data_IF_336759798098
#
_entry.id   IF_336759798098
#
_cell.length_a   1.000
_cell.length_b   1.000
_cell.length_c   1.000
_cell.angle_alpha   90.00
_cell.angle_beta   90.00
_cell.angle_gamma   90.00
#
_symmetry.space_group_name_H-M   'P 1'
#
loop_
_entity.id
_entity.type
_entity.pdbx_description
1 polymer ?
#
# COMPACT_ATOMS: atom_id res chain seq x y z
N UNK A 1 23.91 -5.68 -5.70
CA UNK A 1 22.98 -4.79 -6.37
C UNK A 1 21.67 -5.96 -5.30
N UNK A 2 20.83 -5.33 -5.32
CA UNK A 2 19.17 -5.98 -4.74
C UNK A 2 18.99 -6.88 -5.74
N UNK A 3 18.55 -8.36 -4.91
CA UNK A 3 17.97 -9.36 -6.02
C UNK A 3 16.67 -8.79 -6.21
N UNK A 4 16.34 -8.58 -7.57
CA UNK A 4 14.88 -7.78 -8.00
C UNK A 4 14.59 -8.60 -8.82
N UNK A 5 12.90 -9.19 -9.69
CA UNK A 5 12.49 -9.39 -10.13
C UNK A 5 11.00 -8.12 -10.81
N UNK A 6 10.43 -7.58 -11.88
CA UNK A 6 9.59 -6.96 -12.02
C UNK A 6 8.54 -8.31 -12.62
N UNK A 7 7.47 -7.94 -12.75
CA UNK A 7 5.91 -8.69 -12.88
C UNK A 7 5.33 -8.00 -13.21
N UNK A 8 4.51 -8.26 -14.35
CA UNK A 8 3.56 -7.25 -14.84
C UNK A 8 2.05 -8.26 -14.56
N UNK A 9 0.87 -7.52 -14.65
CA UNK A 9 -0.56 -8.07 -15.04
C UNK A 9 -1.05 -8.43 -16.00
N UNK A 10 -0.11 -7.77 -16.86
CA UNK A 10 -0.47 -7.54 -18.54
C UNK A 10 1.13 -8.31 -19.18
N UNK A 11 0.67 -9.68 -20.22
CA UNK A 11 1.46 -10.13 -20.83
C UNK A 11 2.43 -9.41 -21.56
N UNK A 12 3.40 -9.40 -21.27
CA UNK A 12 4.31 -8.68 -22.82
C UNK A 12 5.81 -9.65 -22.68
N UNK A 13 5.35 -10.78 -23.41
CA UNK A 13 6.91 -11.49 -23.87
C UNK A 13 7.81 -10.72 -24.42
N UNK A 14 9.16 -11.06 -23.82
CA UNK A 14 10.08 -10.57 -23.94
C UNK A 14 10.76 -9.71 -23.45
N UNK A 15 9.88 -8.80 -22.62
CA UNK A 15 9.79 -7.44 -21.47
C UNK A 15 10.01 -7.51 -20.00
N UNK A 16 8.35 -8.24 -19.68
CA UNK A 16 8.35 -8.39 -18.68
C UNK A 16 7.89 -9.76 -18.11
N UNK A 17 7.95 -10.74 -17.22
CA UNK A 17 7.89 -11.77 -16.61
C UNK A 17 6.06 -11.62 -16.34
N UNK A 18 5.05 -12.67 -16.91
CA UNK A 18 3.84 -12.39 -16.26
C UNK A 18 4.10 -12.85 -15.04
N UNK A 19 2.64 -11.98 -14.04
CA UNK A 19 2.54 -11.86 -12.76
C UNK A 19 2.17 -13.27 -12.45
N UNK A 20 2.69 -14.08 -11.63
CA UNK A 20 2.34 -15.60 -10.79
C UNK A 20 2.41 -15.35 -9.32
N UNK A 21 1.58 -15.50 -8.78
CA UNK A 21 1.19 -15.47 -7.69
C UNK A 21 2.41 -16.13 -6.80
N UNK A 22 2.23 -17.66 -7.28
CA UNK A 22 3.39 -18.88 -6.56
C UNK A 22 4.88 -18.07 -6.20
N UNK A 23 5.14 -18.02 -7.37
CA UNK A 23 6.56 -17.56 -7.56
C UNK A 23 6.68 -15.86 -7.16
N UNK A 24 5.82 -15.40 -7.26
CA UNK A 24 6.03 -13.80 -6.72
C UNK A 24 6.45 -14.46 -4.92
N UNK A 25 5.43 -15.13 -4.31
CA UNK A 25 5.83 -15.47 -2.67
C UNK A 25 6.80 -16.29 -2.93
N UNK A 26 7.26 -17.34 -3.85
CA UNK A 26 8.75 -17.94 -3.12
C UNK A 26 9.78 -17.44 -3.48
N UNK A 27 9.59 -16.01 -5.02
CA UNK A 27 10.53 -15.18 -4.54
C UNK A 27 11.09 -14.28 -3.54
N UNK A 28 10.05 -13.39 -3.08
CA UNK A 28 9.90 -13.22 -1.59
C UNK A 28 10.37 -13.59 -0.49
N UNK A 29 9.89 -15.09 -0.44
CA UNK A 29 10.97 -16.05 0.56
C UNK A 29 12.29 -16.59 0.33
N UNK A 30 12.79 -16.11 -1.03
CA UNK A 30 14.25 -16.29 -1.23
C UNK A 30 14.99 -15.28 -1.02
N UNK A 31 14.54 -13.91 -0.22
CA UNK A 31 15.03 -12.62 -0.17
C UNK A 31 15.36 -11.64 -1.79
N UNK A 32 14.33 -11.90 -2.62
CA UNK A 32 14.29 -11.57 -3.73
C UNK A 32 12.91 -9.60 -3.74
N UNK A 33 13.47 -8.81 -3.93
CA UNK A 33 12.52 -7.24 -4.18
C UNK A 33 11.40 -8.11 -5.74
N UNK A 34 10.43 -7.96 -4.99
CA UNK A 34 9.46 -8.08 -6.40
C UNK A 34 8.70 -6.81 -6.84
N UNK A 35 8.95 -6.10 -7.98
CA UNK A 35 8.55 -4.91 -8.68
C UNK A 35 6.69 -5.69 -9.32
N UNK A 36 5.66 -5.11 -8.74
CA UNK A 36 4.38 -5.49 -9.54
C UNK A 36 4.25 -4.52 -10.19
N UNK A 37 4.06 -4.32 -11.87
CA UNK A 37 3.84 -3.16 -13.14
C UNK A 37 2.38 -3.81 -13.57
N UNK A 38 1.76 -3.03 -14.20
CA UNK A 38 0.42 -2.78 -14.85
C UNK A 38 -1.04 -2.39 -13.81
N UNK A 39 -0.39 -2.39 -12.60
CA UNK A 39 -1.90 -2.77 -11.58
C UNK A 39 -2.28 -3.84 -11.75
N UNK A 40 -4.24 -4.25 -11.75
CA UNK A 40 -4.81 -5.08 -11.82
C UNK A 40 -4.69 -5.75 -13.27
N UNK A 41 -3.76 -4.96 -14.37
CA UNK A 41 -4.16 -5.07 -15.54
C UNK A 41 -5.04 -4.97 -15.77
N UNK A 42 -6.48 -4.17 -15.17
CA UNK A 42 -8.02 -3.52 -15.45
C UNK A 42 -7.85 -2.46 -15.68
N UNK A 43 -9.15 -1.83 -16.48
CA UNK A 43 -9.46 -0.16 -16.17
C UNK A 43 -10.05 -0.25 -15.19
N UNK A 44 -10.59 0.71 -14.84
CA UNK A 44 -11.65 1.33 -13.64
C UNK A 44 -11.06 1.23 -12.06
N UNK A 45 -9.57 0.54 -11.94
CA UNK A 45 -8.70 -0.08 -10.97
C UNK A 45 -7.79 1.48 -10.56
N UNK A 46 -7.54 1.52 -9.36
CA UNK A 46 -6.18 2.72 -9.34
C UNK A 46 -4.61 1.38 -8.61
N UNK A 47 -4.14 2.30 -8.48
CA UNK A 47 -3.08 1.78 -8.08
C UNK A 47 -3.22 1.17 -6.17
N UNK A 48 -3.95 1.85 -5.50
CA UNK A 48 -3.92 1.37 -4.11
C UNK A 48 -4.87 0.10 -4.07
N UNK A 49 -5.88 0.33 -5.13
CA UNK A 49 -6.37 -1.56 -5.70
C UNK A 49 -5.31 -2.59 -5.56
N UNK A 50 -4.82 -2.16 -6.68
CA UNK A 50 -3.59 -2.90 -7.10
C UNK A 50 -2.68 -3.63 -6.10
N UNK A 51 -2.38 -2.50 -5.10
CA UNK A 51 -1.50 -2.50 -4.30
C UNK A 51 -2.00 -3.20 -2.95
N UNK A 52 -3.30 -3.56 -2.23
CA UNK A 52 -4.15 -4.26 -2.25
C UNK A 52 -4.26 -5.39 -2.16
N UNK A 53 -4.47 -5.86 -3.57
CA UNK A 53 -4.75 -7.19 -4.45
C UNK A 53 -3.13 -7.74 -3.86
N UNK A 54 -2.27 -7.25 -4.33
CA UNK A 54 -1.23 -7.82 -4.39
C UNK A 54 -0.42 -8.35 -3.12
N UNK A 55 -0.87 -7.07 -2.08
CA UNK A 55 -0.48 -7.47 -0.46
C UNK A 55 -1.24 -8.58 -0.35
N UNK A 56 -2.36 -8.56 -0.29
CA UNK A 56 -3.01 -9.63 0.16
C UNK A 56 -2.87 -11.13 -1.05
N UNK A 57 -2.69 -11.07 -1.79
CA UNK A 57 -2.12 -11.96 -2.43
C UNK A 57 -0.88 -12.64 -2.39
N UNK A 58 0.43 -12.27 -1.65
CA UNK A 58 1.34 -12.72 -1.22
C UNK A 58 1.26 -12.38 0.07
N UNK A 59 0.33 -12.36 0.93
CA UNK A 59 0.40 -12.79 2.28
C UNK A 59 0.93 -12.04 3.41
N UNK A 60 1.22 -10.59 2.91
CA UNK A 60 2.00 -9.78 3.38
C UNK A 60 1.11 -9.14 4.76
N UNK A 61 1.88 -8.83 5.88
CA UNK A 61 1.62 -8.49 7.39
C UNK A 61 1.40 -6.80 7.06
N UNK A 62 1.68 -6.36 6.23
CA UNK A 62 1.02 -4.59 6.15
C UNK A 62 1.47 -4.45 4.99
N UNK A 63 0.43 -3.53 4.53
CA UNK A 63 0.52 -2.83 3.45
C UNK A 63 1.34 -0.96 3.83
N UNK A 64 2.32 -0.68 3.06
CA UNK A 64 2.81 0.71 3.50
C UNK A 64 2.34 1.98 2.19
N UNK A 65 1.57 2.41 2.58
CA UNK A 65 1.17 3.66 1.27
C UNK A 65 2.19 5.02 1.90
N UNK A 66 2.69 5.17 0.61
CA UNK A 66 3.58 6.35 0.78
C UNK A 66 2.92 7.48 0.25
N UNK A 67 2.94 8.62 0.62
CA UNK A 67 2.33 9.63 0.27
C UNK A 67 3.19 11.20 0.38
N UNK A 68 2.89 12.03 0.74
CA UNK A 68 3.36 13.29 0.62
C UNK A 68 3.24 13.85 2.14
N UNK A 69 2.24 13.55 2.58
CA UNK A 69 1.81 14.02 3.96
C UNK A 69 1.79 13.35 5.17
N UNK A 70 1.91 13.50 6.32
CA UNK A 70 2.79 12.83 6.99
C UNK A 70 1.90 11.53 7.66
N UNK A 71 0.62 11.47 7.26
CA UNK A 71 -0.59 10.80 7.22
C UNK A 71 -1.96 10.47 6.92
N UNK A 72 -2.89 10.41 7.73
CA UNK A 72 -4.30 10.71 7.74
C UNK A 72 -4.53 11.87 8.26
N UNK A 73 -5.38 12.50 7.67
CA UNK A 73 -5.72 13.42 8.50
C UNK A 73 -7.85 13.57 8.20
N UNK A 74 -8.37 14.38 9.03
CA UNK A 74 -9.84 14.94 8.92
C UNK A 74 -9.92 15.67 7.34
N UNK A 75 -9.20 17.09 6.94
CA UNK A 75 -9.09 17.52 6.06
C UNK A 75 -7.59 17.58 5.29
N UNK A 76 -7.81 17.98 3.90
CA UNK A 76 -6.15 18.59 3.33
C UNK A 76 -5.29 18.86 3.83
N UNK A 77 -4.53 18.82 4.17
CA UNK A 77 -3.45 19.39 5.22
C UNK A 77 -2.65 20.80 4.64
N UNK A 78 -2.58 20.46 3.43
CA UNK A 78 -2.16 21.43 2.25
C UNK A 78 -2.91 22.28 2.28
N UNK A 79 -4.12 22.61 2.43
CA UNK A 79 -5.33 23.37 2.04
C UNK A 79 -5.71 24.56 3.64
N UNK A 80 -6.39 22.99 4.58
CA UNK A 80 -5.90 23.32 5.99
C UNK A 80 -5.37 23.29 7.02
N UNK A 81 -4.90 24.75 7.42
CA UNK A 81 -4.52 24.82 8.59
C UNK A 81 -4.24 23.89 9.44
N UNK A 82 -5.72 23.61 10.39
CA UNK A 82 -6.26 23.65 11.32
C UNK A 82 -6.91 21.40 11.07
N UNK A 83 -6.22 20.93 10.05
CA UNK A 83 -6.00 19.46 9.73
C UNK A 83 -6.09 18.77 10.79
N UNK A 84 -6.84 18.08 11.57
CA UNK A 84 -6.47 17.18 12.48
C UNK A 84 -5.65 15.83 12.03
N UNK A 85 -4.26 15.65 12.50
CA UNK A 85 -4.08 14.26 11.94
C UNK A 85 -4.50 13.13 13.22
N UNK A 86 -4.51 11.92 12.46
CA UNK A 86 -5.17 10.78 13.27
C UNK A 86 -4.08 9.73 13.14
N UNK A 87 -3.36 9.03 14.51
CA UNK A 87 -2.36 8.37 14.62
C UNK A 87 -2.96 6.99 14.39
N UNK A 88 -4.11 6.32 14.18
CA UNK A 88 -4.74 5.09 14.52
C UNK A 88 -6.58 5.43 14.25
N UNK A 89 -7.01 4.22 13.23
CA UNK A 89 -8.07 4.32 12.54
C UNK A 89 -8.77 3.36 12.42
N UNK A 90 -9.55 2.89 12.69
CA UNK A 90 -10.31 1.74 12.27
C UNK A 90 -10.88 1.73 10.53
N UNK A 91 -11.13 0.83 9.94
CA UNK A 91 -11.58 0.93 8.70
C UNK A 91 -12.74 1.49 8.74
N UNK A 92 -13.59 1.05 9.26
CA UNK A 92 -15.34 1.90 9.53
C UNK A 92 -15.24 3.30 9.34
N UNK A 93 -13.93 3.81 10.19
CA UNK A 93 -14.18 4.78 10.65
C UNK A 93 -13.75 5.87 9.43
N UNK A 94 -12.34 5.50 8.59
CA UNK A 94 -11.77 5.79 7.57
C UNK A 94 -13.05 6.04 6.08
N UNK A 95 -14.07 4.80 6.20
CA UNK A 95 -15.13 4.68 5.47
C UNK A 95 -16.17 5.49 5.46
N UNK A 96 -16.30 5.36 7.09
CA UNK A 96 -17.33 6.48 7.15
C UNK A 96 -17.25 7.92 7.20
N UNK A 97 -16.14 8.56 7.45
CA UNK A 97 -15.61 9.54 7.55
C UNK A 97 -15.46 10.65 6.25
N UNK A 98 -15.98 9.60 5.18
CA UNK A 98 -15.05 9.90 4.34
C UNK A 98 -13.59 10.38 3.91
N UNK A 99 -12.39 9.71 4.51
CA UNK A 99 -11.29 10.11 4.63
C UNK A 99 -10.47 9.57 3.25
N UNK A 100 -9.45 10.88 2.73
CA UNK A 100 -8.73 10.74 1.65
C UNK A 100 -7.86 10.08 1.61
N UNK A 101 -7.81 8.29 2.45
CA UNK A 101 -6.60 7.09 2.65
C UNK A 101 -6.36 6.87 0.93
N UNK A 102 -7.59 6.28 0.15
CA UNK A 102 -7.19 5.15 -0.95
C UNK A 102 -8.65 4.93 -1.28
N UNK A 103 -8.93 4.70 -2.75
CA UNK A 103 -10.17 4.17 -3.37
C UNK A 103 -11.15 3.60 -2.29
N UNK A 104 -12.07 3.84 -2.16
CA UNK A 104 -13.10 2.89 -1.50
C UNK A 104 -13.08 1.39 -1.86
N UNK A 105 -12.34 0.97 -2.90
CA UNK A 105 -12.57 -0.16 -3.34
C UNK A 105 -11.40 -1.12 -2.74
N UNK A 106 -9.99 -0.13 -2.62
CA UNK A 106 -8.85 -0.61 -2.04
C UNK A 106 -9.26 -0.64 -0.72
N UNK A 107 -10.01 0.40 0.43
CA UNK A 107 -9.85 -0.07 1.78
C UNK A 107 -11.22 -1.19 1.97
N UNK A 108 -12.49 -1.11 1.59
CA UNK A 108 -12.93 -2.57 1.07
C UNK A 108 -12.24 -3.65 1.55
N UNK A 109 -11.01 -3.94 0.39
CA UNK A 109 -10.62 -5.08 0.11
C UNK A 109 -9.43 -5.16 0.88
N UNK A 110 -8.84 -4.26 1.34
CA UNK A 110 -7.91 -4.65 2.53
C UNK A 110 -8.75 -4.73 4.27
N UNK A 111 -10.35 -4.54 4.47
CA UNK A 111 -10.95 -4.54 5.58
C UNK A 111 -11.39 -5.66 5.62
N UNK A 112 -11.73 -6.40 4.35
CA UNK A 112 -12.68 -7.26 4.67
C UNK A 112 -11.20 -8.73 4.34
N UNK A 113 -10.12 -8.21 4.03
CA UNK A 113 -8.84 -9.02 4.32
C UNK A 113 -8.11 -9.08 5.67
N UNK A 114 -8.47 -8.42 6.16
CA UNK A 114 -7.50 -7.64 7.63
C UNK A 114 -6.45 -7.43 7.41
N UNK A 115 -5.97 -6.84 5.99
CA UNK A 115 -4.72 -6.57 5.63
C UNK A 115 -4.69 -4.85 6.35
N UNK A 116 -4.02 -5.08 7.60
CA UNK A 116 -3.65 -3.55 7.92
C UNK A 116 -2.61 -2.31 6.66
N UNK A 117 -2.80 -1.44 7.05
CA UNK A 117 -2.61 -0.16 6.26
C UNK A 117 -1.81 0.80 7.20
N UNK A 118 -0.51 1.50 6.76
CA UNK A 118 0.03 2.29 7.41
C UNK A 118 0.10 3.10 5.99
N UNK A 119 -0.85 4.15 6.38
CA UNK A 119 -0.26 5.60 5.42
C UNK A 119 1.01 6.74 6.46
N UNK A 120 1.93 6.93 5.68
CA UNK A 120 3.09 7.71 5.69
C UNK A 120 3.80 8.70 4.94
N UNK A 121 4.60 9.80 5.12
CA UNK A 121 5.27 10.57 4.50
C UNK A 121 6.48 10.17 3.89
N UNK A 122 6.59 10.10 2.66
CA UNK A 122 7.69 9.06 2.04
C UNK A 122 8.61 10.04 2.30
N UNK A 123 8.87 11.86 1.85
CA UNK A 123 9.91 12.69 2.29
C UNK A 123 10.90 12.54 3.66
N UNK A 124 10.42 11.99 5.07
CA UNK A 124 10.85 12.06 5.68
C UNK A 124 11.95 10.97 5.50
N UNK A 125 12.91 11.22 5.98
CA UNK A 125 14.28 10.59 6.13
C UNK A 125 14.34 9.20 6.90
N UNK A 126 14.59 8.16 6.44
CA UNK A 126 14.83 6.95 7.30
C UNK A 126 12.91 6.18 7.49
N UNK A 127 11.99 6.97 6.93
CA UNK A 127 10.75 6.34 7.31
C UNK A 127 10.36 4.87 7.13
N UNK A 128 10.49 4.79 6.19
CA UNK A 128 10.55 3.11 5.85
C UNK A 128 11.14 2.15 6.60
N UNK A 129 12.62 2.62 7.26
CA UNK A 129 13.21 1.50 8.03
C UNK A 129 12.41 1.88 9.18
N UNK A 130 12.02 2.94 9.77
CA UNK A 130 11.77 3.37 10.88
C UNK A 130 10.41 2.50 11.13
N UNK A 131 9.76 2.45 10.22
CA UNK A 131 8.30 1.86 10.59
C UNK A 131 8.74 0.42 10.46
N UNK A 132 9.00 -0.02 9.86
CA UNK A 132 9.64 -1.73 10.01
C UNK A 132 10.44 -2.15 11.07
N UNK A 133 11.27 -0.83 11.77
CA UNK A 133 11.77 -1.22 13.28
C UNK A 133 10.68 -0.91 13.84
N UNK A 134 9.20 -1.22 14.16
CA UNK A 134 8.32 -0.60 15.12
C UNK A 134 7.89 0.66 15.30
N UNK A 135 8.87 1.88 14.93
CA UNK A 135 8.42 3.05 15.17
C UNK A 135 7.02 3.66 14.96
N UNK A 136 5.89 3.80 16.02
CA UNK A 136 4.81 4.86 15.16
C UNK A 136 5.00 6.11 14.56
N UNK A 137 5.12 5.49 12.90
CA UNK A 137 5.23 6.84 11.69
C UNK A 137 3.98 6.91 11.11
N UNK A 138 3.27 7.37 10.66
CA UNK A 138 2.41 7.66 9.91
C UNK A 138 1.06 7.23 10.50
N UNK A 139 0.16 7.00 10.09
CA UNK A 139 -1.50 6.68 10.59
C UNK A 139 -1.45 5.21 10.77
N UNK A 140 -1.73 4.51 11.75
CA UNK A 140 -2.67 2.98 11.40
C UNK A 140 -3.69 2.56 10.89
N UNK A 141 -4.08 1.78 9.95
CA UNK A 141 -5.54 1.63 9.65
C UNK A 141 -5.42 0.14 9.96
N UNK A 142 -6.31 0.06 11.17
CA UNK A 142 -7.09 -1.62 11.06
C UNK A 142 -8.24 -1.60 11.92
#
# INVERSE_FOLDING_TARGET
GIKTRVMSAISMSGIVEHYDRRLAIQLLSDGYVVIFTAGTGNPFFTTDTAGCLRAIETEANLMLKATRVDGVYDSDPEQNKDAIFFDSLSFNDAISKNLKVMDATALTLARDHGLPINVFNVSKPDALKDIICGKKIGTLIS
#
